data_IF_104215936452
#
_entry.id   IF_104215936452
#
_cell.length_a   1.000
_cell.length_b   1.000
_cell.length_c   1.000
_cell.angle_alpha   90.00
_cell.angle_beta   90.00
_cell.angle_gamma   90.00
#
_symmetry.space_group_name_H-M   'P 1'
#
loop_
_entity.id
_entity.type
_entity.pdbx_description
1 polymer ?
#
# COMPACT_ATOMS: atom_id res chain seq x y z
N UNK A 1 -12.56 16.42 6.14
CA UNK A 1 -11.28 16.26 5.62
C UNK A 1 -10.65 17.84 7.14
N UNK A 2 -10.74 17.08 8.18
CA UNK A 2 -10.17 17.67 9.32
C UNK A 2 -8.10 18.64 9.08
N UNK A 3 -8.19 19.64 8.30
CA UNK A 3 -7.15 20.47 7.65
C UNK A 3 -6.75 20.31 9.04
N UNK A 4 -5.38 19.67 9.21
CA UNK A 4 -4.24 20.65 9.97
C UNK A 4 -4.00 21.74 9.65
N UNK A 5 -4.26 22.63 10.69
CA UNK A 5 -4.62 24.10 10.44
C UNK A 5 -3.53 24.36 9.11
N UNK A 6 -3.52 25.47 8.58
CA UNK A 6 -2.24 25.75 8.00
C UNK A 6 -1.76 26.76 8.57
N UNK A 7 -1.78 27.49 9.46
CA UNK A 7 -0.94 27.88 10.49
C UNK A 7 -0.18 26.74 10.79
N UNK A 8 -1.04 25.67 11.35
CA UNK A 8 0.20 24.49 12.57
C UNK A 8 1.79 23.88 11.49
N UNK A 9 1.02 23.68 10.11
CA UNK A 9 2.03 23.32 9.29
C UNK A 9 3.09 24.39 9.17
N UNK A 10 3.05 25.64 9.50
CA UNK A 10 4.29 26.47 9.15
C UNK A 10 4.88 26.63 10.02
N UNK A 11 3.92 26.52 11.28
CA UNK A 11 4.53 26.59 12.60
C UNK A 11 5.77 25.46 12.60
N UNK A 12 5.15 23.93 12.47
CA UNK A 12 6.04 22.95 12.24
C UNK A 12 7.21 23.03 12.15
N UNK A 13 6.84 24.01 10.20
CA UNK A 13 7.89 23.62 9.37
C UNK A 13 9.26 24.49 9.77
N UNK A 14 8.78 25.74 10.49
CA UNK A 14 10.04 26.33 11.01
C UNK A 14 10.79 25.79 12.28
N UNK A 15 10.11 25.01 13.07
CA UNK A 15 10.22 24.22 14.35
C UNK A 15 11.38 23.30 13.49
N UNK A 16 10.77 22.64 12.80
CA UNK A 16 11.69 22.18 11.61
C UNK A 16 13.22 22.36 11.16
N UNK A 17 12.84 23.38 10.74
CA UNK A 17 14.17 24.40 10.27
C UNK A 17 15.53 24.68 11.03
N UNK A 18 15.01 25.14 12.36
CA UNK A 18 15.20 25.09 13.37
C UNK A 18 16.26 24.11 14.19
N UNK A 19 15.20 22.82 14.13
CA UNK A 19 15.90 21.61 14.61
C UNK A 19 17.10 21.52 13.82
N UNK A 20 16.86 21.76 12.43
CA UNK A 20 18.01 21.30 11.46
C UNK A 20 19.09 21.95 11.80
N UNK A 21 18.98 23.17 11.69
CA UNK A 21 20.08 24.14 11.62
C UNK A 21 21.14 23.62 13.17
N UNK A 22 20.17 23.39 14.47
CA UNK A 22 21.13 23.06 15.83
C UNK A 22 21.74 21.75 15.14
N UNK A 23 21.49 20.90 14.28
CA UNK A 23 22.13 19.95 14.35
C UNK A 23 23.49 20.39 13.18
N UNK A 24 23.09 21.31 12.73
CA UNK A 24 24.11 21.58 11.29
C UNK A 24 23.82 21.59 10.39
N UNK A 25 22.59 21.44 9.87
CA UNK A 25 22.05 20.68 8.36
C UNK A 25 21.59 22.52 7.86
N UNK A 26 22.28 23.17 7.23
CA UNK A 26 21.76 24.51 6.35
C UNK A 26 20.71 24.01 5.26
N UNK A 27 19.73 24.54 5.29
CA UNK A 27 18.68 24.23 4.22
C UNK A 27 17.37 25.27 4.21
N UNK A 28 16.60 25.03 3.76
CA UNK A 28 15.28 25.67 3.74
C UNK A 28 13.90 24.77 3.29
N UNK A 29 13.11 24.61 4.14
CA UNK A 29 11.58 23.68 3.69
C UNK A 29 10.81 24.48 2.46
N UNK A 30 11.02 23.80 1.33
CA UNK A 30 10.50 24.62 0.06
C UNK A 30 9.23 23.71 0.00
N UNK A 31 8.98 22.81 0.74
CA UNK A 31 6.99 22.24 0.48
C UNK A 31 6.94 21.88 1.64
N UNK A 32 5.64 21.71 1.80
CA UNK A 32 4.68 20.49 3.29
C UNK A 32 3.43 20.16 2.48
N UNK A 33 3.65 18.63 2.61
CA UNK A 33 2.88 18.19 1.92
C UNK A 33 2.09 17.39 3.41
N UNK A 34 0.61 18.12 3.92
CA UNK A 34 -0.06 17.43 4.44
C UNK A 34 -0.34 16.35 4.37
N UNK A 35 -0.59 14.78 4.36
CA UNK A 35 -1.00 13.53 4.60
C UNK A 35 -1.68 12.91 5.75
N UNK A 36 -2.92 11.79 5.18
CA UNK A 36 -3.55 11.50 6.47
C UNK A 36 -2.96 10.86 7.69
N UNK A 37 -1.53 10.26 7.77
CA UNK A 37 -1.04 10.33 8.97
C UNK A 37 0.11 10.65 9.08
N UNK A 38 0.61 11.33 8.18
CA UNK A 38 1.75 11.92 7.93
C UNK A 38 2.38 13.08 7.45
N UNK A 39 2.49 14.23 7.47
CA UNK A 39 3.28 15.40 6.92
C UNK A 39 4.57 15.02 6.38
N UNK A 40 5.12 15.13 4.70
CA UNK A 40 6.31 15.74 4.11
C UNK A 40 6.79 16.88 4.15
N UNK A 41 7.80 17.03 4.64
CA UNK A 41 8.31 18.46 4.62
C UNK A 41 9.55 18.26 3.41
N UNK A 42 9.55 18.69 2.62
CA UNK A 42 10.51 18.82 1.25
C UNK A 42 11.93 19.98 1.81
N UNK A 43 13.02 19.69 2.53
CA UNK A 43 14.33 20.40 2.50
C UNK A 43 14.95 20.15 1.92
N UNK A 44 15.01 21.49 0.98
CA UNK A 44 16.33 21.83 -0.14
C UNK A 44 17.68 22.24 0.66
N UNK A 45 18.68 21.26 0.84
CA UNK A 45 19.74 21.40 1.16
C UNK A 45 20.90 22.54 0.88
N UNK A 46 21.22 23.03 1.52
CA UNK A 46 22.36 23.94 1.22
C UNK A 46 23.50 23.36 -0.07
N UNK A 47 24.52 23.54 -0.69
CA UNK A 47 25.14 23.27 -1.41
C UNK A 47 26.35 22.37 -0.96
N UNK A 48 26.67 21.60 -1.35
CA UNK A 48 27.85 20.55 -0.73
C UNK A 48 27.41 19.55 1.19
N UNK A 49 26.19 19.82 1.02
CA UNK A 49 25.58 18.91 2.40
C UNK A 49 24.79 17.45 1.70
N UNK A 50 25.62 16.87 1.80
CA UNK A 50 25.33 15.16 1.87
C UNK A 50 23.89 14.71 2.22
N UNK A 51 23.16 14.07 1.60
CA UNK A 51 21.91 13.88 1.97
C UNK A 51 22.11 12.65 3.59
N UNK A 52 23.26 11.65 2.80
CA UNK A 52 23.12 10.61 4.22
C UNK A 52 23.16 11.31 5.56
N UNK A 53 23.55 12.61 5.98
CA UNK A 53 23.75 13.18 7.25
C UNK A 53 22.61 13.48 7.21
N UNK A 54 22.09 13.48 6.80
CA UNK A 54 20.23 13.88 7.20
C UNK A 54 19.24 13.02 7.20
N UNK A 55 20.17 11.62 6.62
CA UNK A 55 19.25 11.05 7.30
C UNK A 55 19.71 10.13 8.11
N UNK A 56 20.92 10.23 8.66
CA UNK A 56 21.73 9.63 9.58
C UNK A 56 20.83 10.42 11.07
N UNK A 57 20.18 11.67 10.90
CA UNK A 57 19.60 12.26 11.88
C UNK A 57 18.16 12.28 12.25
N UNK A 58 17.63 11.10 11.58
CA UNK A 58 16.26 11.18 12.07
C UNK A 58 16.20 10.50 13.17
N UNK A 59 16.57 9.79 14.00
CA UNK A 59 16.13 9.60 15.34
C UNK A 59 16.19 10.84 16.44
N UNK A 60 17.57 11.81 16.03
CA UNK A 60 17.56 13.20 16.44
C UNK A 60 16.43 13.86 16.24
N UNK A 61 16.23 14.10 14.83
CA UNK A 61 14.91 15.26 14.73
C UNK A 61 13.58 14.56 15.35
N UNK A 62 13.31 13.20 15.16
CA UNK A 62 12.05 12.53 16.13
C UNK A 62 12.45 12.90 17.73
N UNK A 63 13.15 12.83 18.31
CA UNK A 63 13.12 13.38 19.61
C UNK A 63 13.14 14.74 19.84
N UNK A 64 13.56 15.76 18.73
CA UNK A 64 13.80 17.65 18.92
C UNK A 64 12.47 17.66 18.86
N UNK A 65 11.56 17.02 17.85
CA UNK A 65 10.26 17.64 17.18
C UNK A 65 9.36 16.94 18.30
N UNK A 66 9.56 16.29 19.16
CA UNK A 66 8.92 15.57 20.22
C UNK A 66 7.55 14.05 19.14
N UNK A 67 8.49 13.53 17.84
CA UNK A 67 7.61 12.35 17.26
C UNK A 67 7.81 11.38 17.61
N UNK A 68 7.27 9.81 17.63
CA UNK A 68 7.38 9.02 18.00
C UNK A 68 8.29 8.44 16.98
N UNK A 69 8.89 8.89 15.61
CA UNK A 69 9.71 8.58 14.55
C UNK A 69 9.66 9.36 13.82
N UNK A 70 10.30 9.57 13.08
CA UNK A 70 10.81 9.90 11.63
C UNK A 70 11.51 9.71 10.18
N UNK A 71 11.04 9.75 9.27
CA UNK A 71 11.29 9.18 8.41
C UNK A 71 12.23 9.94 7.29
N UNK A 72 13.71 10.13 7.25
CA UNK A 72 14.18 10.91 6.10
C UNK A 72 15.00 9.99 5.24
N UNK A 73 14.26 10.63 4.07
CA UNK A 73 14.78 10.04 2.60
C UNK A 73 15.05 10.81 1.20
N UNK A 74 16.03 10.42 0.70
CA UNK A 74 15.81 11.18 -1.06
C UNK A 74 14.48 11.15 -1.86
N UNK A 75 14.26 12.34 -2.69
CA UNK A 75 13.41 12.34 -3.26
C UNK A 75 13.84 11.69 -4.85
N UNK A 76 13.58 10.76 -5.59
CA UNK A 76 13.97 10.60 -6.87
C UNK A 76 13.69 11.34 -8.01
N UNK A 77 14.91 11.40 -8.88
CA UNK A 77 14.30 12.70 -9.25
C UNK A 77 14.20 14.42 -9.08
N UNK A 78 14.31 14.76 -7.98
CA UNK A 78 14.59 15.91 -7.22
C UNK A 78 15.70 16.31 -6.74
N UNK A 79 16.08 17.38 -6.16
CA UNK A 79 16.92 17.71 -5.20
C UNK A 79 17.43 18.06 -3.86
N UNK A 80 15.97 17.42 -3.75
CA UNK A 80 15.58 17.75 -2.54
C UNK A 80 15.64 16.10 -1.06
N UNK A 81 15.61 16.71 0.28
CA UNK A 81 15.46 15.58 0.97
C UNK A 81 13.83 15.69 1.53
N UNK A 82 13.08 14.26 1.95
CA UNK A 82 11.93 14.19 2.26
C UNK A 82 12.12 13.56 3.96
N UNK A 83 11.38 15.13 4.62
CA UNK A 83 11.22 14.30 5.92
C UNK A 83 9.86 14.31 6.17
N UNK A 84 9.29 13.10 6.69
CA UNK A 84 8.09 12.54 7.09
C UNK A 84 7.92 12.67 8.74
N UNK A 85 7.21 13.17 9.21
CA UNK A 85 6.57 13.88 10.77
C UNK A 85 5.38 13.28 10.82
N UNK A 86 4.73 12.45 11.98
CA UNK A 86 3.70 11.84 12.23
C UNK A 86 2.94 12.78 12.58
N UNK A 87 1.53 13.09 12.19
CA UNK A 87 0.81 13.91 12.37
C UNK A 87 0.12 14.08 13.25
N UNK A 88 -0.29 14.96 14.48
CA UNK A 88 -0.79 14.63 16.15
C UNK A 88 -1.98 14.38 15.92
N UNK A 89 -2.91 14.86 15.11
CA UNK A 89 -3.95 13.52 15.02
C UNK A 89 -3.94 13.02 13.52
N UNK A 90 -4.25 11.26 13.46
CA UNK A 90 -3.85 10.43 12.22
C UNK A 90 -5.47 10.65 11.93
N UNK A 91 -5.90 10.85 10.74
CA UNK A 91 -7.20 10.18 9.55
C UNK A 91 -7.33 8.85 9.42
N UNK A 92 -8.68 8.38 9.95
CA UNK A 92 -8.78 7.22 9.31
C UNK A 92 -8.87 6.64 7.83
N UNK A 93 -8.41 5.82 6.81
CA UNK A 93 -8.52 5.85 5.42
C UNK A 93 -9.67 4.71 5.68
N UNK A 94 -10.83 5.34 4.83
CA UNK A 94 -11.85 4.22 4.45
C UNK A 94 -11.71 3.44 3.41
N UNK A 95 -11.99 2.58 3.46
CA UNK A 95 -12.33 1.40 1.97
C UNK A 95 -13.08 2.22 0.71
N UNK A 96 -14.49 2.63 1.54
CA UNK A 96 -15.42 2.76 0.62
C UNK A 96 -14.69 4.62 -0.26
N UNK A 97 -13.57 5.25 0.89
CA UNK A 97 -12.89 6.49 -0.32
C UNK A 97 -12.63 6.14 -1.49
N UNK A 98 -11.68 4.68 -1.07
CA UNK A 98 -10.90 4.12 -2.34
C UNK A 98 -11.42 3.65 -3.53
N UNK A 99 -12.91 2.67 -2.97
CA UNK A 99 -13.23 2.09 -4.23
C UNK A 99 -14.22 3.12 -4.82
N UNK A 100 -14.64 4.30 -4.45
CA UNK A 100 -15.40 5.43 -4.79
C UNK A 100 -14.40 6.21 -5.52
N UNK A 101 -13.06 6.10 -5.49
CA UNK A 101 -12.10 6.83 -6.21
C UNK A 101 -12.33 6.93 -7.91
N UNK A 102 -11.81 7.77 -8.45
CA UNK A 102 -11.50 7.66 -9.99
C UNK A 102 -10.69 6.94 -10.29
N UNK A 103 -9.25 7.05 -9.30
CA UNK A 103 -8.20 5.98 -9.64
C UNK A 103 -8.26 4.68 -9.72
N UNK A 104 -9.70 4.18 -8.98
CA UNK A 104 -10.31 2.72 -8.76
C UNK A 104 -11.24 2.70 -9.89
N UNK A 105 -11.86 3.66 -10.41
CA UNK A 105 -13.06 3.39 -11.30
C UNK A 105 -12.57 3.26 -12.64
N UNK A 106 -11.85 4.24 -12.62
CA UNK A 106 -11.18 4.44 -14.21
C UNK A 106 -9.73 3.13 -14.60
N UNK A 107 -9.48 2.75 -13.69
CA UNK A 107 -8.46 2.22 -13.53
C UNK A 107 -9.00 0.60 -14.65
N UNK A 108 -7.97 0.55 -15.68
CA UNK A 108 -7.78 -1.06 -16.88
C UNK A 108 -7.32 -1.98 -16.08
N UNK A 109 -7.09 -2.04 -14.91
CA UNK A 109 -6.28 -3.50 -14.04
C UNK A 109 -7.52 -4.68 -13.97
N UNK A 110 -7.22 -5.70 -14.65
CA UNK A 110 -7.48 -6.81 -15.21
C UNK A 110 -8.21 -7.24 -13.56
N UNK A 111 -6.88 -7.46 -12.27
CA UNK A 111 -7.27 -7.58 -10.79
C UNK A 111 -6.59 -6.34 -9.99
N UNK A 112 -8.04 -5.40 -10.10
CA UNK A 112 -7.32 -4.33 -8.91
C UNK A 112 -7.68 -4.21 -7.64
N UNK A 113 -6.61 -3.72 -6.96
CA UNK A 113 -6.77 -4.04 -4.93
C UNK A 113 -6.49 -2.57 -4.94
N UNK A 114 -7.46 -1.81 -3.99
CA UNK A 114 -7.08 -1.04 -3.51
C UNK A 114 -6.39 -0.92 -2.08
N UNK A 115 -5.11 -0.35 -1.92
CA UNK A 115 -4.15 -0.71 -1.17
C UNK A 115 -4.25 0.64 -0.09
N UNK A 116 -4.75 1.47 -0.32
CA UNK A 116 -4.92 3.10 0.89
C UNK A 116 -4.62 3.90 -0.05
N UNK A 117 -4.00 4.88 0.74
CA UNK A 117 -3.14 5.91 0.49
C UNK A 117 -1.79 6.49 0.43
N UNK A 118 -1.54 7.02 -0.31
CA UNK A 118 0.12 7.30 -0.04
C UNK A 118 0.40 8.48 0.91
N UNK A 119 1.50 8.44 1.17
CA UNK A 119 1.76 9.90 2.19
C UNK A 119 1.34 11.23 1.71
N UNK A 120 1.05 11.32 0.61
CA UNK A 120 0.14 12.69 0.61
C UNK A 120 -1.13 12.67 0.28
N UNK A 121 -1.88 11.33 0.32
CA UNK A 121 -3.71 11.29 0.35
C UNK A 121 -4.08 10.60 -0.74
N UNK A 122 -3.27 10.63 -1.76
CA UNK A 122 -3.53 10.02 -3.05
C UNK A 122 -3.88 8.63 -3.18
N UNK A 123 -5.10 7.89 -3.71
CA UNK A 123 -5.07 6.77 -3.60
C UNK A 123 -4.21 5.96 -4.32
N UNK A 124 -3.53 4.50 -3.80
CA UNK A 124 -2.81 3.64 -4.37
C UNK A 124 -3.54 2.45 -5.06
N UNK A 125 -3.68 2.03 -6.39
CA UNK A 125 -4.19 1.04 -6.90
C UNK A 125 -3.05 0.33 -7.23
N UNK A 126 -3.22 -1.28 -7.10
CA UNK A 126 -2.11 -2.33 -7.43
C UNK A 126 -3.01 -3.29 -8.43
N UNK A 127 -2.49 -3.61 -9.58
CA UNK A 127 -2.97 -4.66 -10.46
C UNK A 127 -2.36 -6.12 -10.05
N UNK A 128 -3.32 -6.80 -9.41
CA UNK A 128 -2.51 -8.41 -8.66
C UNK A 128 -1.94 -9.37 -10.01
N UNK A 129 -2.39 -9.06 -11.22
CA UNK A 129 -2.36 -9.83 -12.54
C UNK A 129 -0.70 -9.11 -12.93
N UNK A 130 -0.24 -8.20 -12.71
CA UNK A 130 1.14 -8.40 -12.66
C UNK A 130 2.07 -8.52 -11.70
N UNK A 131 1.27 -8.90 -10.30
CA UNK A 131 2.03 -9.50 -9.34
C UNK A 131 1.74 -10.73 -9.36
N UNK A 132 2.22 -11.94 -9.88
CA UNK A 132 1.37 -13.36 -9.45
C UNK A 132 1.05 -14.10 -8.39
N UNK A 133 2.28 -13.53 -7.45
CA UNK A 133 2.81 -14.23 -6.37
C UNK A 133 3.21 -12.68 -5.51
N UNK A 134 2.05 -12.49 -4.39
CA UNK A 134 1.96 -11.61 -3.12
C UNK A 134 2.21 -12.09 -1.78
N UNK A 135 3.54 -12.02 -1.28
CA UNK A 135 3.42 -12.07 0.12
C UNK A 135 3.53 -11.01 0.89
N UNK A 136 2.15 -11.61 2.09
CA UNK A 136 1.87 -10.48 2.84
C UNK A 136 2.10 -10.72 4.51
N UNK A 137 2.92 -9.83 5.11
CA UNK A 137 3.66 -10.10 6.45
C UNK A 137 3.41 -9.05 7.57
N UNK A 138 3.44 -9.29 8.61
CA UNK A 138 2.87 -8.47 9.48
C UNK A 138 2.86 -8.82 10.94
N UNK A 139 3.30 -8.42 11.90
CA UNK A 139 3.13 -8.52 13.56
C UNK A 139 1.39 -8.67 13.58
N UNK A 140 1.18 -9.36 14.90
CA UNK A 140 -0.16 -9.24 15.57
C UNK A 140 -0.37 -7.83 15.48
N UNK A 141 -1.71 -7.09 15.61
CA UNK A 141 -2.56 -5.64 15.44
C UNK A 141 -2.07 -4.87 14.16
N UNK A 142 -0.96 -5.46 13.49
CA UNK A 142 -0.72 -4.67 12.31
C UNK A 142 -1.44 -4.21 10.88
N UNK A 143 -2.50 -4.88 11.45
CA UNK A 143 -3.71 -4.79 10.25
C UNK A 143 -3.31 -5.94 9.04
N UNK A 144 -2.88 -7.04 9.14
CA UNK A 144 -2.20 -7.92 8.17
C UNK A 144 -3.56 -8.18 7.36
N UNK A 145 -5.01 -8.73 8.57
CA UNK A 145 -6.33 -9.44 7.96
C UNK A 145 -7.12 -8.22 7.31
N UNK A 146 -7.19 -6.68 8.11
CA UNK A 146 -7.59 -6.06 7.23
C UNK A 146 -7.09 -5.80 6.01
N UNK A 147 -5.97 -5.61 5.58
CA UNK A 147 -5.40 -5.72 4.33
C UNK A 147 -6.16 -6.95 3.34
N UNK A 148 -5.75 -8.13 3.75
CA UNK A 148 -5.95 -8.75 2.96
C UNK A 148 -7.66 -8.56 2.49
N UNK A 149 -8.61 -8.80 3.70
CA UNK A 149 -10.19 -8.30 2.95
C UNK A 149 -9.86 -7.03 2.58
N UNK A 150 -9.59 -5.99 2.66
CA UNK A 150 -9.23 -4.53 1.50
C UNK A 150 -9.28 -5.37 0.25
N UNK A 151 -8.09 -6.06 0.27
CA UNK A 151 -7.77 -6.70 -1.21
C UNK A 151 -8.50 -7.45 -1.60
N UNK A 152 -9.44 -8.54 -0.99
CA UNK A 152 -10.36 -9.51 -1.36
C UNK A 152 -12.05 -8.86 -2.00
N UNK A 153 -12.05 -7.80 -0.79
CA UNK A 153 -13.20 -6.54 -1.27
C UNK A 153 -13.20 -6.09 -2.64
N UNK A 154 -11.39 -5.65 -3.18
CA UNK A 154 -11.29 -4.76 -3.65
C UNK A 154 -11.13 -5.71 -4.98
N UNK A 155 -11.63 -7.10 -5.50
CA UNK A 155 -11.54 -7.86 -6.54
C UNK A 155 -13.36 -7.86 -6.54
N UNK A 156 -14.17 -8.25 -5.19
CA UNK A 156 -15.35 -8.62 -5.03
C UNK A 156 -16.62 -7.12 -5.51
N UNK A 157 -16.03 -5.90 -5.44
CA UNK A 157 -17.18 -4.94 -5.80
C UNK A 157 -16.77 -4.83 -7.28
N UNK A 158 -15.81 -5.15 -7.70
CA UNK A 158 -15.38 -4.57 -9.31
C UNK A 158 -15.90 -5.55 -9.85
N UNK A 159 -15.26 -7.05 -9.98
CA UNK A 159 -15.07 -8.22 -10.68
C UNK A 159 -16.44 -9.09 -10.21
N UNK A 160 -17.30 -9.75 -11.70
CA UNK A 160 -18.17 -11.06 -11.62
C UNK A 160 -17.43 -12.37 -11.29
N UNK A 161 -17.99 -13.11 -11.14
CA UNK A 161 -17.52 -15.09 -10.52
C UNK A 161 -17.05 -15.18 -12.09
N UNK A 162 -17.20 -14.38 -13.11
CA UNK A 162 -17.07 -14.94 -14.34
C UNK A 162 -15.50 -14.44 -14.99
N UNK A 163 -15.35 -13.36 -14.28
CA UNK A 163 -14.11 -12.84 -14.15
C UNK A 163 -13.25 -12.86 -13.17
N UNK A 164 -13.11 -13.37 -11.86
CA UNK A 164 -12.71 -13.56 -10.53
C UNK A 164 -12.64 -14.92 -10.11
N UNK A 165 -12.37 -15.82 -10.14
CA UNK A 165 -12.37 -16.96 -9.07
C UNK A 165 -11.46 -17.31 -7.84
N UNK A 166 -11.83 -17.62 -7.04
CA UNK A 166 -11.38 -17.74 -5.88
C UNK A 166 -11.24 -19.09 -4.90
N UNK A 167 -9.67 -19.71 -4.71
CA UNK A 167 -9.67 -20.23 -3.52
C UNK A 167 -9.22 -19.67 -2.33
N UNK A 168 -9.72 -19.89 -1.33
CA UNK A 168 -9.22 -19.16 -0.05
C UNK A 168 -9.05 -20.80 1.13
N UNK A 169 -8.19 -20.45 1.61
CA UNK A 169 -7.82 -21.38 2.48
C UNK A 169 -7.39 -20.70 3.79
N UNK A 170 -8.12 -21.21 4.67
CA UNK A 170 -7.44 -20.51 6.14
C UNK A 170 -7.73 -21.59 7.29
N UNK A 171 -6.69 -21.75 7.67
CA UNK A 171 -6.32 -23.29 8.35
C UNK A 171 -6.51 -22.76 9.76
N UNK A 172 -6.15 -21.85 10.19
CA UNK A 172 -6.88 -20.91 11.40
C UNK A 172 -8.05 -20.88 11.85
N UNK A 173 -9.36 -20.78 11.09
CA UNK A 173 -11.01 -20.77 10.87
C UNK A 173 -10.94 -18.87 11.31
N UNK A 174 -10.43 -18.36 10.83
CA UNK A 174 -10.23 -17.20 12.06
C UNK A 174 -10.93 -15.86 10.73
N UNK A 175 -10.40 -15.88 9.47
CA UNK A 175 -10.28 -14.59 8.82
C UNK A 175 -10.86 -14.47 7.52
N UNK A 176 -10.96 -15.75 7.26
CA UNK A 176 -12.10 -15.71 5.74
C UNK A 176 -13.47 -16.68 5.92
N UNK A 177 -14.11 -17.21 6.88
CA UNK A 177 -15.21 -17.89 6.65
C UNK A 177 -16.20 -17.25 6.53
N UNK A 178 -16.02 -15.70 6.39
CA UNK A 178 -16.98 -14.25 6.44
C UNK A 178 -17.33 -14.85 4.80
N UNK A 179 -16.19 -15.02 3.74
CA UNK A 179 -16.93 -15.24 2.31
C UNK A 179 -17.51 -16.68 1.80
N UNK A 180 -17.74 -17.57 2.56
CA UNK A 180 -18.34 -18.56 2.56
C UNK A 180 -19.68 -18.51 1.74
N UNK A 181 -19.83 -19.17 0.59
CA UNK A 181 -20.68 -19.36 -0.27
C UNK A 181 -20.91 -18.31 -1.20
N UNK A 182 -19.99 -17.12 -1.40
CA UNK A 182 -19.88 -16.23 -2.37
C UNK A 182 -20.00 -16.88 -3.67
N UNK A 183 -20.71 -16.11 -4.63
CA UNK A 183 -20.80 -16.53 -5.95
C UNK A 183 -18.79 -16.85 -6.82
N UNK A 184 -18.11 -16.55 -6.11
CA UNK A 184 -16.23 -16.48 -6.58
C UNK A 184 -15.66 -17.26 -6.56
N UNK A 185 -16.41 -18.08 -5.48
CA UNK A 185 -15.47 -19.55 -4.51
C UNK A 185 -15.98 -20.72 -5.68
N UNK A 186 -14.46 -21.38 -5.54
CA UNK A 186 -14.82 -22.61 -6.57
C UNK A 186 -14.95 -24.00 -5.47
N UNK A 187 -14.63 -23.19 -4.00
CA UNK A 187 -15.02 -24.25 -3.62
C UNK A 187 -15.16 -23.69 -1.75
N UNK A 188 -16.07 -24.73 -0.78
CA UNK A 188 -15.81 -23.66 0.35
C UNK A 188 -14.44 -23.22 0.95
N UNK A 189 -14.48 -21.87 2.26
CA UNK A 189 -13.08 -21.95 2.27
C UNK A 189 -12.46 -23.44 3.22
N UNK A 190 -11.30 -23.77 2.81
CA UNK A 190 -10.66 -24.68 2.89
C UNK A 190 -9.78 -24.48 4.41
N UNK A 191 -10.30 -25.54 5.55
CA UNK A 191 -9.81 -24.86 6.88
C UNK A 191 -8.76 -26.46 7.21
N UNK A 192 -8.88 -27.38 6.31
CA UNK A 192 -7.86 -28.25 6.27
C UNK A 192 -6.98 -28.38 5.91
N UNK A 193 -5.66 -28.60 6.65
CA UNK A 193 -4.55 -28.66 5.59
C UNK A 193 -3.94 -29.65 4.83
N UNK A 194 -4.88 -30.94 4.82
CA UNK A 194 -4.51 -31.73 3.54
C UNK A 194 -5.27 -31.38 2.47
N UNK A 195 -6.84 -30.88 2.50
CA UNK A 195 -7.57 -30.33 1.74
C UNK A 195 -6.81 -28.93 1.06
N UNK A 196 -5.99 -28.22 1.74
CA UNK A 196 -5.60 -27.10 1.20
C UNK A 196 -4.34 -27.67 0.39
N UNK A 197 -3.88 -28.90 0.87
CA UNK A 197 -2.70 -29.53 -0.46
C UNK A 197 -3.58 -29.73 -1.72
N UNK A 198 -4.49 -30.75 -1.72
CA UNK A 198 -5.45 -30.92 -2.85
C UNK A 198 -5.74 -29.52 -3.49
N UNK A 199 -6.02 -28.52 -2.73
CA UNK A 199 -6.99 -27.41 -3.60
C UNK A 199 -5.72 -26.84 -4.45
N UNK A 200 -4.42 -26.47 -3.96
CA UNK A 200 -2.84 -26.41 -4.89
C UNK A 200 -2.89 -26.91 -5.61
N UNK A 201 -2.62 -28.31 -5.56
CA UNK A 201 -2.39 -29.46 -6.44
C UNK A 201 -3.51 -29.09 -7.68
N UNK A 202 -4.52 -28.90 -7.39
CA UNK A 202 -5.58 -28.60 -8.75
C UNK A 202 -5.34 -27.38 -9.22
N UNK A 203 -4.71 -26.29 -8.04
CA UNK A 203 -4.68 -25.40 -9.42
C UNK A 203 -2.66 -25.31 -10.19
N UNK A 204 -2.35 -25.80 -9.67
CA UNK A 204 -1.26 -26.51 -10.81
C UNK A 204 -1.95 -26.82 -11.76
N UNK A 205 -2.58 -28.33 -11.71
CA UNK A 205 -2.96 -29.12 -13.02
C UNK A 205 -3.83 -27.89 -13.89
N UNK A 206 -4.56 -27.27 -13.27
CA UNK A 206 -5.37 -26.23 -13.97
C UNK A 206 -4.44 -25.22 -14.95
N UNK A 207 -3.64 -24.51 -14.20
CA UNK A 207 -2.41 -23.61 -14.67
C UNK A 207 -1.61 -24.83 -15.90
N UNK A 208 -1.29 -25.67 -16.05
CA UNK A 208 -0.82 -26.76 -16.97
C UNK A 208 -2.27 -26.98 -17.93
N UNK A 209 -2.86 -26.70 -17.87
CA UNK A 209 -3.73 -27.30 -18.98
C UNK A 209 -4.21 -26.15 -19.36
N UNK A 210 -4.46 -24.85 -18.46
CA UNK A 210 -4.21 -23.59 -19.33
C UNK A 210 -2.64 -23.48 -20.67
N UNK A 211 -1.50 -23.70 -20.26
CA UNK A 211 -0.48 -23.87 -20.92
C UNK A 211 -0.32 -24.65 -21.85
N UNK A 212 -1.33 -26.01 -21.96
CA UNK A 212 -1.40 -26.65 -22.94
C UNK A 212 -2.54 -26.22 -24.16
N UNK A 213 -3.61 -25.81 -23.97
CA UNK A 213 -4.50 -25.16 -24.61
C UNK A 213 -3.61 -23.73 -25.28
N UNK A 214 -3.28 -22.85 -24.55
CA UNK A 214 -2.29 -21.35 -24.94
C UNK A 214 -1.38 -22.29 -25.94
N UNK A 215 -0.75 -23.18 -26.12
CA UNK A 215 0.21 -24.23 -26.73
C UNK A 215 -0.08 -23.64 -28.36
N UNK A 216 -1.18 -24.97 -28.33
CA UNK A 216 -1.98 -25.58 -29.21
C UNK A 216 -2.65 -24.17 -30.25
N UNK A 217 -2.77 -23.31 -29.45
CA UNK A 217 -3.50 -22.15 -30.06
C UNK A 217 -1.88 -21.37 -30.56
N UNK A 218 -0.61 -21.28 -30.20
CA UNK A 218 0.40 -20.46 -30.66
C UNK A 218 0.50 -19.61 -30.03
N UNK A 219 -0.20 -19.09 -28.64
CA UNK A 219 -0.44 -18.16 -27.74
C UNK A 219 0.23 -17.82 -26.11
N UNK A 220 0.94 -16.69 -26.29
CA UNK A 220 1.41 -16.95 -25.12
C UNK A 220 0.97 -16.23 -24.14
N UNK A 221 -0.08 -15.50 -23.71
CA UNK A 221 -0.99 -15.00 -22.59
C UNK A 221 -2.56 -15.00 -23.06
N UNK A 222 -3.14 -15.11 -21.56
CA UNK A 222 -4.35 -14.76 -21.52
C UNK A 222 -5.67 -13.88 -22.60
N UNK A 223 -4.58 -12.59 -22.60
CA UNK A 223 -5.44 -11.65 -23.43
C UNK A 223 -5.20 -12.18 -25.25
N UNK A 224 -3.88 -12.66 -25.33
CA UNK A 224 -4.51 -12.76 -26.93
C UNK A 224 -4.86 -14.82 -26.87
N UNK A 225 -5.48 -15.09 -25.83
CA UNK A 225 -5.70 -16.47 -26.17
C UNK A 225 -7.47 -16.04 -25.99
N UNK A 226 -8.18 -15.41 -25.37
CA UNK A 226 -9.38 -14.85 -25.21
C UNK A 226 -9.96 -13.65 -26.54
#
# INVERSE_FOLDING_TARGET
VSSVSAVSLNENAKMLEAVLEDYGVKGNIISVKPGPVVTLYELEPAAGLKASRVISLSEDIARSMSALATRVSTIPGRSVIGIELPNSSREKVFLKELLSSKSYEDCRFQLPLALGKDIGGEPVIANLAKMPHLLIAGTTGSGKSVGINTMILSLLYRLTPDQCRLIMIDPKMLELSVYDGIPHLLSPVVTDPKKAVVALKWAVLEMEDRYRKMSRMGVRNIESFN
#
